data_IF_095800336930
#
_entry.id   IF_095800336930
#
_cell.length_a   1.000
_cell.length_b   1.000
_cell.length_c   1.000
_cell.angle_alpha   90.00
_cell.angle_beta   90.00
_cell.angle_gamma   90.00
#
_symmetry.space_group_name_H-M   'P 1'
#
loop_
_entity.id
_entity.type
_entity.pdbx_description
1 polymer ?
#
# COMPACT_ATOMS: atom_id res chain seq x y z
N UNK A 1 17.52 -2.12 -24.61
CA UNK A 1 17.98 -1.90 -23.56
C UNK A 1 19.06 -3.22 -23.71
N UNK A 2 20.48 -3.14 -23.19
CA UNK A 2 21.18 -4.17 -23.45
C UNK A 2 21.07 -5.55 -22.17
N UNK A 3 21.69 -6.57 -22.53
CA UNK A 3 20.89 -7.56 -21.38
C UNK A 3 21.23 -6.69 -19.47
N UNK A 4 22.77 -6.00 -19.74
CA UNK A 4 22.61 -5.85 -18.86
C UNK A 4 22.03 -4.43 -18.13
N UNK A 5 21.66 -3.48 -18.49
CA UNK A 5 20.51 -2.70 -18.58
C UNK A 5 19.16 -3.03 -17.82
N UNK A 6 18.61 -4.71 -18.35
CA UNK A 6 18.09 -5.12 -17.71
C UNK A 6 17.73 -5.81 -16.80
N UNK A 7 18.89 -6.74 -16.42
CA UNK A 7 19.37 -6.88 -15.34
C UNK A 7 19.39 -5.80 -14.00
N UNK A 8 20.48 -4.78 -13.80
CA UNK A 8 19.89 -3.95 -13.22
C UNK A 8 18.82 -3.01 -12.89
N UNK A 9 17.83 -2.82 -13.90
CA UNK A 9 16.66 -2.52 -13.72
C UNK A 9 15.83 -3.46 -12.98
N UNK A 10 15.87 -4.30 -13.13
CA UNK A 10 14.99 -5.59 -12.84
C UNK A 10 15.26 -5.34 -11.46
N UNK A 11 17.17 -5.51 -10.55
CA UNK A 11 17.18 -5.27 -9.03
C UNK A 11 16.83 -3.78 -8.25
N UNK A 12 17.20 -2.87 -9.70
CA UNK A 12 16.66 -1.88 -8.81
C UNK A 12 15.07 -2.15 -8.58
N UNK A 13 13.98 -2.34 -9.53
CA UNK A 13 12.68 -2.87 -9.16
C UNK A 13 12.31 -3.20 -7.98
N UNK A 14 12.89 -4.56 -7.56
CA UNK A 14 13.10 -5.46 -6.54
C UNK A 14 13.47 -5.04 -5.35
N UNK A 15 14.81 -3.73 -5.11
CA UNK A 15 14.87 -2.92 -4.29
C UNK A 15 14.03 -2.29 -3.97
N UNK A 16 13.52 -1.45 -4.48
CA UNK A 16 12.68 -1.03 -4.18
C UNK A 16 11.12 -1.15 -3.83
N UNK A 17 10.43 -2.45 -4.34
CA UNK A 17 9.58 -3.49 -3.54
C UNK A 17 9.74 -3.35 -2.46
N UNK A 18 10.92 -3.99 -2.53
CA UNK A 18 11.35 -4.48 -0.65
C UNK A 18 11.26 -3.39 0.25
N UNK A 19 11.38 -2.31 -0.46
CA UNK A 19 11.36 -0.98 0.83
C UNK A 19 10.16 -0.94 0.80
N UNK A 20 9.38 -0.52 0.01
CA UNK A 20 7.99 -0.13 -0.41
C UNK A 20 7.01 -1.23 0.88
N UNK A 21 7.44 -2.41 0.90
CA UNK A 21 7.24 -3.62 1.46
C UNK A 21 7.20 -2.74 3.08
N UNK A 22 8.50 -3.03 3.37
CA UNK A 22 8.81 -2.84 4.66
C UNK A 22 8.61 -1.60 5.22
N UNK A 23 8.37 -0.68 4.41
CA UNK A 23 7.83 0.98 4.88
C UNK A 23 6.42 0.63 5.01
N UNK A 24 5.75 -0.02 4.03
CA UNK A 24 4.47 -0.26 4.46
C UNK A 24 4.26 -0.93 5.79
N UNK A 25 4.60 -2.08 5.93
CA UNK A 25 4.46 -2.90 6.76
C UNK A 25 4.54 -2.61 8.30
N UNK A 26 6.20 -2.26 8.93
CA UNK A 26 6.85 -1.93 9.97
C UNK A 26 6.07 -0.75 10.83
N UNK A 27 5.34 0.25 10.13
CA UNK A 27 4.32 1.25 11.18
C UNK A 27 3.48 0.25 11.66
N UNK A 28 2.67 -0.81 11.19
CA UNK A 28 1.47 -1.50 11.92
C UNK A 28 1.70 -2.45 12.74
N UNK A 29 2.85 -2.73 13.29
CA UNK A 29 3.67 -2.99 14.18
C UNK A 29 4.15 -2.21 15.53
N UNK A 30 3.56 -0.77 15.26
CA UNK A 30 4.24 0.61 16.10
C UNK A 30 5.98 0.40 16.16
N UNK A 31 6.09 0.36 14.78
CA UNK A 31 7.63 0.60 14.82
C UNK A 31 7.38 1.67 13.52
N UNK A 32 8.47 2.88 13.32
CA UNK A 32 8.99 3.68 12.09
C UNK A 32 10.59 3.25 11.92
N UNK A 33 11.31 3.09 10.30
CA UNK A 33 11.98 2.90 9.70
C UNK A 33 11.93 4.15 9.03
N UNK A 34 13.47 4.77 9.63
CA UNK A 34 13.10 6.37 8.56
C UNK A 34 15.06 5.89 8.03
N UNK A 35 14.99 6.57 6.75
CA UNK A 35 16.06 6.14 5.77
C UNK A 35 17.20 6.99 6.17
N UNK A 36 16.63 8.41 6.56
CA UNK A 36 17.33 9.56 6.34
C UNK A 36 17.02 10.39 7.84
N UNK A 37 17.56 10.46 8.93
CA UNK A 37 18.73 9.59 9.22
C UNK A 37 18.43 8.00 9.58
N UNK A 38 18.98 7.22 9.32
CA UNK A 38 18.85 5.92 9.50
C UNK A 38 18.59 5.58 10.74
N UNK A 39 17.33 5.38 10.97
CA UNK A 39 16.86 5.20 12.62
C UNK A 39 15.74 4.35 12.95
N UNK A 40 15.71 3.43 13.19
CA UNK A 40 14.11 2.88 13.82
C UNK A 40 13.84 2.72 15.53
N UNK A 41 12.72 3.72 15.38
CA UNK A 41 12.13 3.94 16.40
C UNK A 41 10.74 3.44 16.76
N UNK A 42 10.26 3.32 18.24
CA UNK A 42 8.77 2.87 18.79
C UNK A 42 7.98 4.05 18.91
N UNK A 43 6.71 4.23 18.28
CA UNK A 43 5.59 4.77 18.28
C UNK A 43 5.26 4.81 20.25
N UNK A 44 5.75 5.77 20.30
CA UNK A 44 5.10 6.55 21.98
C UNK A 44 4.51 7.77 22.05
N UNK A 45 3.13 7.47 22.73
CA UNK A 45 2.22 9.22 22.69
C UNK A 45 1.96 9.80 21.51
N UNK A 46 2.25 9.13 20.11
CA UNK A 46 1.73 9.75 19.08
C UNK A 46 0.66 10.22 18.64
N UNK A 47 0.72 11.67 18.24
CA UNK A 47 -0.83 12.23 17.87
C UNK A 47 -1.96 11.63 16.89
N UNK A 48 -3.02 11.49 16.82
CA UNK A 48 -3.40 11.13 16.13
C UNK A 48 -3.30 11.66 14.51
N UNK A 49 -2.92 12.10 13.99
CA UNK A 49 -3.23 12.85 12.63
C UNK A 49 -1.88 12.35 12.02
N UNK A 50 -0.63 12.09 12.59
CA UNK A 50 0.44 11.57 12.36
C UNK A 50 0.46 10.24 12.51
N UNK A 51 -0.44 9.29 12.91
CA UNK A 51 -0.64 8.10 12.60
C UNK A 51 -1.65 8.02 11.52
N UNK A 52 -2.61 8.55 11.50
CA UNK A 52 -3.48 8.90 10.06
C UNK A 52 -2.71 8.92 8.97
N UNK A 53 -1.48 10.10 8.89
CA UNK A 53 -0.83 10.18 7.56
C UNK A 53 0.31 8.90 7.96
N UNK A 54 0.54 8.64 8.79
CA UNK A 54 1.82 7.19 8.34
C UNK A 54 1.05 5.90 8.22
N UNK A 55 -0.47 5.94 8.29
CA UNK A 55 -1.17 5.10 7.49
C UNK A 55 -1.42 5.08 6.29
N UNK A 56 -1.80 6.51 5.94
CA UNK A 56 -1.93 6.51 4.12
C UNK A 56 -0.67 6.50 3.67
N UNK A 57 0.56 7.13 4.07
CA UNK A 57 1.64 6.70 3.92
C UNK A 57 2.00 4.80 3.14
N UNK A 58 2.24 4.53 4.16
CA UNK A 58 1.90 2.80 4.17
C UNK A 58 1.02 2.26 3.27
N UNK A 59 -0.10 2.82 3.29
CA UNK A 59 -0.95 2.28 1.99
C UNK A 59 -0.40 2.56 0.52
N UNK A 60 0.06 3.47 0.44
CA UNK A 60 0.44 4.15 -1.15
C UNK A 60 1.93 3.26 -1.42
N UNK A 61 2.56 3.01 0.03
CA UNK A 61 3.79 1.95 0.15
C UNK A 61 3.25 0.57 -0.59
N UNK A 62 2.09 0.27 0.00
CA UNK A 62 1.54 -1.18 -0.37
C UNK A 62 1.30 -1.42 -1.88
N UNK A 63 0.25 -0.28 -2.05
CA UNK A 63 -0.12 -0.23 -3.36
C UNK A 63 0.93 -0.44 -4.70
N UNK A 64 1.76 0.13 -4.17
CA UNK A 64 2.86 0.45 -5.12
C UNK A 64 3.93 -0.69 -5.13
N UNK A 65 4.27 -1.50 -3.64
CA UNK A 65 4.57 -2.93 -4.18
C UNK A 65 3.96 -3.94 -4.59
N UNK A 66 3.09 -3.98 -4.69
CA UNK A 66 1.58 -4.95 -5.42
C UNK A 66 2.44 -4.40 -6.61
N UNK A 67 2.15 -3.13 -7.61
CA UNK A 67 1.96 -3.25 -8.80
C UNK A 67 4.05 -3.16 -9.07
N UNK A 68 4.68 -2.89 -8.20
CA UNK A 68 5.95 -3.63 -8.79
C UNK A 68 6.20 -5.00 -8.65
N UNK A 69 5.79 -5.50 -7.90
CA UNK A 69 5.78 -7.25 -7.74
C UNK A 69 4.73 -7.92 -9.45
N UNK A 70 3.67 -7.05 -9.44
CA UNK A 70 2.73 -7.83 -10.53
C UNK A 70 3.11 -7.48 -12.09
N UNK A 71 3.97 -5.90 -11.90
CA UNK A 71 5.13 -5.58 -12.87
C UNK A 71 6.31 -7.25 -13.28
N UNK A 72 6.71 -7.20 -12.18
CA UNK A 72 7.99 -8.07 -12.75
C UNK A 72 7.01 -9.68 -12.74
N UNK A 73 6.23 -10.27 -12.00
CA UNK A 73 5.67 -11.83 -12.55
C UNK A 73 5.18 -11.49 -14.11
N UNK A 74 4.26 -10.26 -14.24
CA UNK A 74 2.59 -10.63 -15.29
C UNK A 74 3.54 -9.36 -16.64
N UNK A 75 4.65 -8.50 -16.77
CA UNK A 75 4.67 -7.27 -17.05
C UNK A 75 3.62 -6.99 -18.26
N UNK A 76 2.41 -7.26 -18.09
CA UNK A 76 1.10 -6.29 -18.35
C UNK A 76 0.87 -5.10 -17.92
N UNK A 77 0.14 -4.40 -18.90
CA UNK A 77 -0.34 -2.82 -18.48
C UNK A 77 -1.81 -3.13 -17.79
N UNK A 78 -1.58 -2.50 -16.74
CA UNK A 78 -2.96 -2.20 -16.20
C UNK A 78 -3.38 -1.22 -15.91
N UNK A 79 -4.83 -1.23 -15.86
CA UNK A 79 -5.92 -0.03 -15.80
C UNK A 79 -5.62 0.88 -14.92
N UNK A 80 -6.39 2.00 -15.13
CA UNK A 80 -5.95 3.15 -13.81
C UNK A 80 -6.88 3.04 -12.80
N UNK A 81 -7.93 2.13 -13.09
CA UNK A 81 -8.67 2.24 -11.88
C UNK A 81 -8.15 0.89 -11.06
N UNK A 82 -6.62 0.55 -11.47
CA UNK A 82 -6.17 -0.61 -10.22
C UNK A 82 -5.38 0.14 -9.66
N UNK A 83 -4.80 0.74 -9.23
CA UNK A 83 -3.97 1.59 -8.05
C UNK A 83 -4.79 1.69 -7.05
N UNK A 84 -6.37 2.64 -7.95
CA UNK A 84 -7.33 3.00 -6.83
C UNK A 84 -8.12 1.73 -6.03
N UNK A 85 -8.34 0.61 -6.44
CA UNK A 85 -8.86 -0.04 -5.91
C UNK A 85 -8.43 -0.99 -4.69
N UNK A 86 -6.90 -1.11 -4.87
CA UNK A 86 -5.86 -1.65 -4.40
C UNK A 86 -5.47 -0.51 -3.06
N UNK A 87 -4.87 0.77 -3.69
CA UNK A 87 -5.29 1.66 -2.28
C UNK A 87 -6.55 1.69 -1.57
N UNK A 88 -7.46 1.23 -1.68
CA UNK A 88 -8.77 1.35 -0.81
C UNK A 88 -8.64 0.03 0.04
N UNK A 89 -8.22 -1.11 -0.74
CA UNK A 89 -8.09 -2.37 0.32
C UNK A 89 -6.91 -2.21 1.24
N UNK A 90 -6.46 -1.60 0.72
CA UNK A 90 -4.86 -1.36 1.85
C UNK A 90 -5.47 -0.40 3.06
N UNK A 91 -6.07 0.52 2.91
CA UNK A 91 -6.88 1.38 3.54
C UNK A 91 -7.73 0.80 4.41
N UNK A 92 -8.67 -0.16 3.90
CA UNK A 92 -9.22 -1.01 4.72
C UNK A 92 -8.87 -1.91 5.38
N UNK A 93 -7.58 -2.81 5.13
CA UNK A 93 -6.89 -3.74 5.52
C UNK A 93 -6.27 -3.10 6.91
N UNK A 94 -6.00 -2.14 6.79
CA UNK A 94 -4.79 -1.48 7.88
C UNK A 94 -5.33 -0.21 8.77
N UNK A 95 -6.47 -0.13 8.21
CA UNK A 95 -7.62 0.72 9.43
C UNK A 95 -8.04 -0.59 10.30
N UNK A 96 -8.17 -1.48 9.63
CA UNK A 96 -8.79 -2.70 10.48
C UNK A 96 -7.35 -3.34 11.49
N UNK A 97 -6.19 -3.32 10.98
CA UNK A 97 -5.17 -3.87 11.81
C UNK A 97 -4.68 -2.68 12.72
N UNK A 98 -4.94 -1.41 12.67
CA UNK A 98 -4.72 -0.60 13.28
C UNK A 98 -5.15 -0.77 14.90
N UNK A 99 -6.74 -1.18 14.78
CA UNK A 99 -6.73 -1.50 15.87
C UNK A 99 -7.00 -2.33 17.08
N UNK A 100 -5.87 -3.09 16.60
CA UNK A 100 -5.45 -4.59 17.27
C UNK A 100 -3.93 -3.90 17.65
N UNK A 101 -3.23 -3.36 16.72
CA UNK A 101 -2.01 -2.61 17.32
C UNK A 101 -1.73 -1.39 17.94
N UNK A 102 -1.92 -0.39 16.85
CA UNK A 102 -1.60 0.76 16.51
C UNK A 102 -2.18 1.56 17.98
N UNK A 103 -3.61 1.15 18.22
CA UNK A 103 -4.93 2.23 18.97
C UNK A 103 -4.41 1.56 20.70
N UNK A 104 -3.33 0.30 20.81
CA UNK A 104 -3.10 0.21 22.22
C UNK A 104 -2.35 0.79 22.89
N UNK A 105 -1.62 1.54 22.11
CA UNK A 105 -0.36 2.46 22.56
C UNK A 105 -0.44 3.80 22.13
N UNK A 106 -1.23 4.00 21.32
CA UNK A 106 -1.25 6.05 21.11
C UNK A 106 -2.70 6.47 21.03
N UNK A 107 -2.77 7.31 20.32
CA UNK A 107 -3.77 8.05 20.84
C UNK A 107 -4.67 7.87 19.27
N UNK A 108 -4.68 7.06 18.22
CA UNK A 108 -5.16 6.69 17.24
C UNK A 108 -6.24 5.81 17.92
N UNK A 109 -7.69 5.96 17.13
CA UNK A 109 -8.68 5.38 17.21
C UNK A 109 -9.05 5.20 15.70
N UNK A 110 -9.30 3.63 15.49
CA UNK A 110 -9.69 3.16 14.66
C UNK A 110 -11.45 3.24 14.13
N UNK A 111 -12.00 3.56 13.20
CA UNK A 111 -13.14 4.02 13.03
C UNK A 111 -13.59 2.69 11.62
N UNK A 112 -14.81 1.90 12.46
CA UNK A 112 -15.49 0.69 11.40
C UNK A 112 -16.31 1.61 10.26
N UNK A 113 -17.08 2.57 10.47
CA UNK A 113 -17.42 2.94 9.00
C UNK A 113 -16.63 3.63 8.23
N UNK A 114 -15.14 3.79 8.53
CA UNK A 114 -14.03 4.02 7.51
C UNK A 114 -13.77 3.31 6.94
N UNK A 115 -13.62 1.67 7.74
CA UNK A 115 -13.17 0.36 6.96
C UNK A 115 -14.25 0.34 5.88
N UNK A 116 -15.88 0.26 6.02
CA UNK A 116 -16.50 0.06 5.10
C UNK A 116 -16.61 0.71 4.19
N UNK A 117 -16.60 2.22 4.63
CA UNK A 117 -16.76 2.98 3.41
C UNK A 117 -14.90 2.85 2.66
N UNK A 118 -13.85 2.41 3.23
CA UNK A 118 -13.11 2.09 1.56
C UNK A 118 -13.27 0.81 1.22
N UNK A 119 -13.77 -0.18 2.07
CA UNK A 119 -14.17 -1.57 1.08
C UNK A 119 -15.20 -1.15 0.17
N UNK A 120 -16.12 -0.57 0.46
CA UNK A 120 -17.36 -0.47 -0.55
C UNK A 120 -16.73 -0.14 -1.99
N UNK A 121 -15.69 1.41 -1.41
CA UNK A 121 -14.79 2.09 -2.52
C UNK A 121 -14.44 0.98 -3.40
N UNK A 122 -13.69 -0.04 -2.51
CA UNK A 122 -12.79 -1.35 -3.72
C UNK A 122 -13.07 -2.17 -3.94
N UNK A 123 -14.55 -2.58 -3.67
CA UNK A 123 -15.21 -3.59 -4.23
C UNK A 123 -15.84 -2.86 -5.66
N UNK A 124 -16.11 -1.56 -5.68
CA UNK A 124 -16.92 -0.71 -6.73
C UNK A 124 -16.09 -0.86 -7.89
N UNK A 125 -14.74 -0.28 -7.41
CA UNK A 125 -13.98 0.27 -8.40
C UNK A 125 -13.09 -1.31 -8.92
N UNK A 126 -13.17 -1.79 -8.21
CA UNK A 126 -12.59 -3.32 -8.88
C UNK A 126 -13.71 -4.21 -9.50
N UNK A 127 -14.91 -4.06 -9.49
CA UNK A 127 -16.05 -4.76 -10.52
C UNK A 127 -16.10 -3.69 -11.58
N UNK A 128 -16.17 -2.60 -11.56
CA UNK A 128 -15.83 -1.45 -12.71
C UNK A 128 -14.74 -1.93 -13.35
N UNK A 129 -13.55 -2.05 -12.91
CA UNK A 129 -12.45 -2.65 -13.41
C UNK A 129 -12.56 -4.00 -14.45
N UNK A 130 -12.77 -4.84 -13.29
CA UNK A 130 -13.19 -5.85 -14.28
C UNK A 130 -14.22 -6.22 -15.22
N UNK A 131 -15.04 -5.58 -15.65
CA UNK A 131 -16.59 -5.42 -16.58
C UNK A 131 -15.59 -4.85 -17.55
N UNK A 132 -14.61 -3.46 -17.31
CA UNK A 132 -14.30 -2.48 -18.46
C UNK A 132 -12.96 -3.20 -19.16
N UNK A 133 -12.05 -4.60 -18.30
CA UNK A 133 -11.04 -5.19 -18.78
C UNK A 133 -12.08 -6.17 -20.42
N UNK A 134 -13.27 -6.18 -20.45
CA UNK A 134 -14.12 -6.94 -21.49
C UNK A 134 -14.21 -6.45 -22.68
N UNK A 135 -14.16 -5.15 -22.27
CA UNK A 135 -14.78 -4.04 -23.46
C UNK A 135 -13.64 -3.26 -24.20
N UNK A 136 -12.06 -3.23 -23.54
CA UNK A 136 -10.87 -2.62 -23.81
C UNK A 136 -10.27 -2.80 -25.01
N UNK A 137 -10.39 -4.93 -25.39
CA UNK A 137 -9.87 -5.69 -26.01
C UNK A 137 -10.52 -6.01 -27.35
N UNK A 138 -12.15 -5.28 -27.00
CA UNK A 138 -13.01 -5.92 -28.27
C UNK A 138 -12.62 -4.90 -29.39
N UNK A 139 -11.79 -4.95 -30.09
CA UNK A 139 -11.88 -4.70 -31.30
C UNK A 139 -10.24 -5.38 -32.15
#
# INVERSE_FOLDING_TARGET
MTRLQEKLFNLTLFLIALYAITAAIVPIFGYQFFITPIKFETFQNISFDYIRLLLLRSCVFLTMAVFLLNYALYKRPYSALAPVYVFCYSMSIFEFLSAFSIQQTTEYSSNPFVIVFWLLIAVLAHYKNSKSAHTIFRN
#
